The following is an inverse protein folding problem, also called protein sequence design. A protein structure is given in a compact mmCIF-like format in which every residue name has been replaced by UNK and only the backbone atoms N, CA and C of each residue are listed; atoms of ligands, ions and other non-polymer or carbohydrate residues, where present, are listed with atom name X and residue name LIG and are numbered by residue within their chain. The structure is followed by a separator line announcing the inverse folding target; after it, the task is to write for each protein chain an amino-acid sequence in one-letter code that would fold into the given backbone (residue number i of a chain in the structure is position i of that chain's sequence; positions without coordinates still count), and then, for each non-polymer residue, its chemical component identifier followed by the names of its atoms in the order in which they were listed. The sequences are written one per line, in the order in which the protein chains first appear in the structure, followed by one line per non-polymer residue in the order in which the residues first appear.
data_IF_284511696269
#
_entry.id   IF_284511696269
#
_cell.length_a   1.000
_cell.length_b   1.000
_cell.length_c   1.000
_cell.angle_alpha   90.00
_cell.angle_beta   90.00
_cell.angle_gamma   90.00
#
_symmetry.space_group_name_H-M   'P 1'
#
loop_
_entity.id
_entity.type
_entity.pdbx_description
1 polymer ?
#
# COMPACT_ATOMS: atom_id res chain seq x y z
N UNK A 1 3.88 -20.05 -8.60
CA UNK A 1 4.37 -18.73 -9.70
C UNK A 1 5.64 -18.94 -10.29
N UNK A 2 6.37 -19.08 -11.21
CA UNK A 2 7.71 -18.47 -11.43
C UNK A 2 8.03 -16.94 -10.89
N UNK A 3 9.08 -16.67 -10.89
CA UNK A 3 9.62 -15.11 -10.46
C UNK A 3 9.62 -14.39 -11.71
N UNK A 4 8.64 -13.53 -11.88
CA UNK A 4 8.26 -12.38 -12.82
C UNK A 4 8.29 -11.55 -12.39
N UNK A 5 9.36 -10.43 -13.13
CA UNK A 5 10.08 -9.08 -13.09
C UNK A 5 8.25 -7.97 -13.04
N UNK A 6 7.20 -9.03 -13.62
CA UNK A 6 6.25 -7.85 -13.89
C UNK A 6 5.24 -8.09 -12.49
N UNK A 7 5.30 -9.29 -11.90
CA UNK A 7 4.84 -9.21 -10.66
C UNK A 7 4.96 -8.60 -9.35
N UNK A 8 6.45 -8.70 -9.79
CA UNK A 8 7.49 -7.66 -8.78
C UNK A 8 7.43 -6.34 -9.12
N UNK A 9 7.03 -5.74 -10.20
CA UNK A 9 6.87 -5.02 -10.11
C UNK A 9 5.82 -3.79 -9.48
N UNK A 10 4.45 -4.72 -9.93
CA UNK A 10 3.21 -4.38 -9.88
C UNK A 10 3.59 -4.47 -7.90
N UNK A 11 3.72 -5.60 -7.21
CA UNK A 11 4.00 -5.31 -5.72
C UNK A 11 4.58 -3.99 -5.37
N UNK A 12 5.97 -3.99 -5.97
CA UNK A 12 6.71 -2.40 -5.44
C UNK A 12 6.03 -1.39 -5.66
N UNK A 13 5.14 -1.27 -6.56
CA UNK A 13 4.87 0.28 -7.14
C UNK A 13 3.74 0.26 -5.88
N UNK A 14 2.83 -0.81 -5.55
CA UNK A 14 1.87 -0.69 -4.42
C UNK A 14 2.41 -0.29 -3.16
N UNK A 15 3.95 -0.11 -3.03
CA UNK A 15 4.54 -0.29 -1.80
C UNK A 15 4.82 1.80 -1.69
N UNK A 16 5.34 1.85 -2.94
CA UNK A 16 5.57 3.39 -3.22
C UNK A 16 4.17 4.39 -3.64
N UNK A 17 3.00 3.98 -3.66
CA UNK A 17 1.54 4.29 -4.16
C UNK A 17 1.54 4.59 -2.58
N UNK A 18 1.51 3.78 -1.68
CA UNK A 18 1.17 4.08 0.11
C UNK A 18 2.56 5.08 0.41
N UNK A 19 3.73 5.45 0.03
CA UNK A 19 4.65 5.99 0.67
C UNK A 19 4.21 7.46 0.05
N UNK A 20 3.65 7.52 -1.76
CA UNK A 20 3.42 8.72 -2.25
C UNK A 20 2.04 9.27 -0.99
N UNK A 21 0.81 8.42 -1.33
CA UNK A 21 0.20 8.72 -0.85
C UNK A 21 0.04 9.46 1.18
N UNK A 22 0.87 8.89 2.38
CA UNK A 22 1.51 9.37 3.38
C UNK A 22 1.93 10.61 2.78
N UNK A 23 2.92 10.57 2.23
CA UNK A 23 3.48 12.35 1.59
C UNK A 23 2.31 13.47 1.36
N UNK A 24 1.52 12.91 0.36
CA UNK A 24 0.39 13.83 0.25
C UNK A 24 -0.33 14.62 1.03
N UNK A 25 -0.80 13.47 2.33
CA UNK A 25 -1.24 13.65 3.14
C UNK A 25 -0.75 14.72 4.31
N UNK A 26 0.62 14.15 4.73
CA UNK A 26 1.54 15.05 5.09
C UNK A 26 1.41 16.49 4.75
N UNK A 27 1.62 16.96 3.32
CA UNK A 27 1.73 18.29 3.09
C UNK A 27 0.64 18.88 2.49
N UNK A 28 -0.42 18.15 2.10
CA UNK A 28 -1.39 18.73 1.76
C UNK A 28 -2.86 19.00 2.34
N UNK A 29 -2.62 17.56 3.42
CA UNK A 29 -4.39 17.59 4.30
C UNK A 29 -5.03 16.79 3.54
N UNK A 30 -4.86 16.41 2.32
CA UNK A 30 -5.59 15.73 1.16
C UNK A 30 -4.40 14.32 0.51
N UNK A 31 -5.31 13.44 -0.55
CA UNK A 31 -4.43 12.66 -1.67
C UNK A 31 -5.36 12.11 -2.59
N UNK A 32 -3.88 11.77 -3.63
CA UNK A 32 -5.72 11.25 -4.60
C UNK A 32 -6.58 10.15 -4.27
N UNK A 33 -7.77 10.68 -4.50
CA UNK A 33 -8.91 9.56 -3.68
C UNK A 33 -8.95 8.39 -4.22
N UNK A 34 -8.48 8.33 -5.85
CA UNK A 34 -8.61 6.87 -6.47
C UNK A 34 -7.84 5.89 -5.73
N UNK A 35 -6.59 6.51 -6.56
CA UNK A 35 -5.27 5.37 -5.44
C UNK A 35 -5.18 4.92 -4.04
N UNK A 36 -5.54 5.85 -3.48
CA UNK A 36 -6.26 5.53 -1.82
C UNK A 36 -7.51 4.47 -1.70
N UNK A 37 -8.33 4.58 -2.26
CA UNK A 37 -9.37 3.84 -2.71
C UNK A 37 -8.62 2.45 -2.87
N UNK A 38 -7.85 2.25 -4.39
CA UNK A 38 -7.15 0.80 -4.61
C UNK A 38 -6.46 0.50 -3.79
N UNK A 39 -5.32 1.71 -2.64
CA UNK A 39 -4.68 1.30 -1.52
C UNK A 39 -5.34 0.44 -0.30
N UNK A 40 -6.36 1.02 -0.22
CA UNK A 40 -7.06 0.22 0.86
C UNK A 40 -7.99 -0.51 0.43
N UNK A 41 -8.38 -0.99 -0.61
CA UNK A 41 -9.12 -2.26 -1.25
C UNK A 41 -8.01 -3.52 -1.00
N UNK A 42 -6.73 -3.10 -1.33
CA UNK A 42 -5.83 -4.32 -1.30
C UNK A 42 -5.45 -5.02 0.01
N UNK A 43 -6.07 -4.55 1.02
CA UNK A 43 -5.63 -4.72 2.52
C UNK A 43 -7.21 -5.78 2.66
N UNK A 44 -8.05 -5.51 2.03
CA UNK A 44 -9.15 -6.04 2.59
C UNK A 44 -9.63 -7.24 1.75
N UNK A 45 -9.25 -7.22 0.67
CA UNK A 45 -9.22 -8.18 -1.00
C UNK A 45 -8.47 -9.15 0.04
N UNK A 46 -8.80 -10.10 0.59
CA UNK A 46 -8.22 -11.34 0.83
C UNK A 46 -7.69 -12.29 0.22
N UNK A 47 -8.02 -12.64 -0.69
CA UNK A 47 -8.20 -14.13 -1.75
C UNK A 47 -8.03 -13.58 -2.81
N UNK A 48 -6.96 -12.54 -3.74
CA UNK A 48 -6.81 -12.32 -5.04
C UNK A 48 -6.12 -13.27 -5.74
N UNK A 49 -7.13 -13.41 -7.01
CA UNK A 49 -6.59 -14.63 -7.74
C UNK A 49 -4.85 -14.59 -8.60
N UNK A 50 -4.54 -13.42 -8.61
CA UNK A 50 -3.12 -12.36 -8.89
C UNK A 50 -3.05 -11.16 -7.99
N UNK A 51 -1.76 -11.12 -8.87
CA UNK A 51 -0.82 -9.73 -7.89
C UNK A 51 -1.32 -8.74 -8.64
N UNK A 52 -1.91 -8.94 -9.58
CA UNK A 52 -3.00 -7.88 -10.02
C UNK A 52 -3.82 -7.30 -9.39
N UNK A 53 -4.90 -8.07 -9.57
CA UNK A 53 -6.22 -8.74 -8.61
C UNK A 53 -5.83 -7.96 -7.24
N UNK A 54 -4.91 -8.11 -6.23
CA UNK A 54 -4.85 -7.23 -5.13
C UNK A 54 -4.95 -5.79 -5.13
N UNK A 55 -4.78 -5.20 -6.57
CA UNK A 55 -4.83 -3.69 -7.21
C UNK A 55 -6.16 -3.59 -7.60
N UNK A 56 -7.01 -4.12 -7.55
CA UNK A 56 -8.33 -4.21 -8.36
C UNK A 56 -8.56 -4.59 -10.09
N UNK A 57 -7.20 -5.25 -10.58
CA UNK A 57 -6.93 -5.99 -12.03
C UNK A 57 -6.88 -5.24 -12.62
N UNK A 58 -6.56 -4.05 -12.44
CA UNK A 58 -5.98 -2.74 -13.11
C UNK A 58 -4.58 -1.74 -13.44
N UNK A 59 -3.39 -2.00 -14.49
CA UNK A 59 -2.73 -1.83 -14.12
C UNK A 59 -2.58 0.05 -13.61
N UNK A 60 -3.87 0.52 -14.70
CA UNK A 60 -4.04 2.11 -14.08
C UNK A 60 -4.05 2.50 -12.78
N UNK A 61 -4.53 1.44 -11.65
CA UNK A 61 -4.71 1.80 -10.64
C UNK A 61 -3.24 1.62 -9.85
N UNK A 62 -2.69 1.27 -10.08
CA UNK A 62 -1.09 1.62 -9.87
C UNK A 62 -0.22 2.45 -10.65
N UNK A 63 -0.77 3.61 -11.17
CA UNK A 63 -0.31 4.38 -11.72
C UNK A 63 0.48 5.34 -11.12
N UNK A 64 0.27 5.90 -10.35
CA UNK A 64 1.01 6.69 -8.96
C UNK A 64 1.66 5.70 -8.79
N UNK A 65 1.77 4.82 -8.41
CA UNK A 65 2.54 4.09 -7.87
C UNK A 65 3.89 3.80 -8.14
N UNK A 66 3.71 3.56 -9.70
CA UNK A 66 4.42 3.62 -10.93
C UNK A 66 5.51 4.56 -11.29
N UNK A 67 4.65 5.51 -11.03
CA UNK A 67 5.27 6.70 -11.27
C UNK A 67 6.53 7.30 -10.26
N UNK A 68 5.98 6.81 -9.01
CA UNK A 68 6.59 7.26 -7.61
C UNK A 68 8.08 5.87 -7.93
N UNK A 69 7.89 4.76 -8.21
CA UNK A 69 9.09 3.97 -8.35
C UNK A 69 9.89 4.25 -9.07
N UNK A 70 9.65 5.01 -10.50
CA UNK A 70 10.59 5.51 -11.30
C UNK A 70 11.76 6.70 -10.49
N UNK A 71 10.28 7.31 -9.67
CA UNK A 71 11.45 8.73 -8.82
C UNK A 71 12.49 7.80 -7.89
N UNK A 72 11.77 7.47 -7.24
CA UNK A 72 12.52 6.38 -5.98
C UNK A 72 13.89 5.18 -6.54
N UNK A 73 13.60 4.95 -7.41
CA UNK A 73 14.54 4.20 -8.39
C UNK A 73 15.59 5.15 -8.84
N UNK A 74 15.71 6.70 -9.85
CA UNK A 74 15.90 7.54 -10.24
C UNK A 74 17.06 7.93 -9.60
N UNK A 75 16.47 8.57 -8.57
CA UNK A 75 16.96 9.47 -7.48
C UNK A 75 18.04 9.25 -6.75
N UNK A 76 19.22 9.60 -7.21
CA UNK A 76 20.45 9.70 -6.76
C UNK A 76 20.62 10.97 -5.51
N UNK A 77 19.73 12.05 -5.42
CA UNK A 77 19.91 13.06 -4.58
C UNK A 77 19.05 12.46 -3.21
N UNK A 78 20.09 12.62 -2.33
CA UNK A 78 19.85 11.95 -1.05
C UNK A 78 18.37 13.45 0.11
N UNK A 79 18.70 14.57 -0.76
CA UNK A 79 17.77 15.36 -0.19
C UNK A 79 16.30 15.75 -1.27
N UNK A 80 15.59 16.44 -0.73
CA UNK A 80 14.17 16.79 -1.30
C UNK A 80 13.40 15.79 -0.91
N UNK A 81 11.74 16.21 -1.98
CA UNK A 81 10.57 15.22 -1.54
C UNK A 81 10.56 14.11 -1.98
N UNK A 82 11.79 13.71 -2.98
CA UNK A 82 12.05 12.38 -3.73
C UNK A 82 13.17 11.36 -2.83
N UNK A 83 13.64 11.80 -1.87
CA UNK A 83 14.53 10.99 -0.61
C UNK A 83 13.58 11.35 0.25
N UNK A 84 12.37 11.83 0.70
CA UNK A 84 11.45 10.89 1.98
C UNK A 84 10.86 10.05 1.23
N UNK A 85 9.81 10.20 -0.44
CA UNK A 85 9.52 8.87 -0.76
C UNK A 85 10.51 7.26 -0.32
N UNK A 86 11.55 7.38 -0.59
CA UNK A 86 12.69 6.52 -0.86
C UNK A 86 12.66 6.13 0.77
N UNK A 87 12.87 7.27 1.89
CA UNK A 87 13.02 7.08 3.13
C UNK A 87 11.77 5.73 3.28
N UNK A 88 10.04 6.46 3.03
CA UNK A 88 9.40 5.56 3.48
C UNK A 88 9.21 3.98 2.99
N UNK A 89 9.27 4.44 1.41
CA UNK A 89 9.76 2.87 1.12
C UNK A 89 10.46 1.91 1.34
N UNK A 90 11.15 2.27 2.40
CA UNK A 90 12.99 1.50 2.70
C UNK A 90 11.93 1.05 4.17
N UNK A 91 11.26 2.22 4.39
CA UNK A 91 10.86 1.80 6.16
C UNK A 91 9.78 0.87 6.08
N UNK A 92 9.12 1.16 5.12
CA UNK A 92 7.93 0.37 5.04
C UNK A 92 8.77 -1.49 4.82
N UNK A 93 9.73 -1.55 3.91
CA UNK A 93 10.29 -2.67 3.94
C UNK A 93 10.59 -3.30 4.84
N UNK A 94 11.42 -2.30 5.93
CA UNK A 94 12.51 -3.32 7.01
C UNK A 94 10.82 -3.22 7.59
N UNK A 95 10.30 -2.50 7.98
CA UNK A 95 8.63 -3.01 9.18
C UNK A 95 8.07 -4.16 8.60
N UNK A 96 7.73 -4.32 7.65
CA UNK A 96 7.27 -5.92 6.56
C UNK A 96 8.42 -7.30 6.92
N UNK A 97 9.80 -6.88 6.87
CA UNK A 97 10.55 -7.70 7.28
C UNK A 97 10.45 -7.89 9.12
N UNK A 98 10.15 -7.18 9.91
CA UNK A 98 9.96 -7.69 10.71
C UNK A 98 9.01 -7.91 11.30
N UNK A 99 7.45 -7.71 10.79
CA UNK A 99 6.44 -8.12 11.01
C UNK A 99 6.78 -9.97 10.67
N UNK A 100 6.99 -10.07 9.63
CA UNK A 100 7.20 -11.68 8.95
C UNK A 100 8.23 -12.71 10.09
N UNK A 101 9.26 -11.91 10.30
CA UNK A 101 10.51 -12.74 11.72
C UNK A 101 9.22 -12.52 12.96
N UNK A 102 8.56 -11.85 12.98
CA UNK A 102 7.93 -11.62 14.66
C UNK A 102 6.58 -13.17 14.56
N UNK A 103 6.92 -14.08 15.18
CA UNK A 103 5.81 -15.32 15.50
C UNK A 103 4.50 -14.96 15.85
N UNK A 104 3.50 -15.35 15.13
CA UNK A 104 1.97 -15.19 15.47
C UNK A 104 1.86 -13.58 14.93
N UNK A 105 2.74 -12.51 14.67
CA UNK A 105 2.14 -11.62 14.42
C UNK A 105 1.30 -11.14 12.98
N UNK A 106 1.90 -12.17 11.71
CA UNK A 106 1.11 -12.18 10.40
C UNK A 106 -0.17 -12.79 11.24
N UNK A 107 -0.28 -13.51 11.54
CA UNK A 107 -1.62 -14.89 12.40
C UNK A 107 -2.13 -13.49 12.99
N UNK A 108 -2.39 -12.49 13.85
CA UNK A 108 -2.60 -11.62 14.37
C UNK A 108 -3.35 -10.25 13.69
N UNK A 109 -2.40 -9.80 12.55
CA UNK A 109 -2.61 -8.94 11.68
C UNK A 109 -3.61 -9.80 10.49
N UNK A 110 -3.43 -10.69 9.79
CA UNK A 110 -5.09 -11.37 9.11
C UNK A 110 -6.26 -11.42 9.78
N UNK A 111 -5.98 -12.07 10.86
CA UNK A 111 -7.56 -11.66 11.87
C UNK A 111 -7.98 -10.58 12.30
N UNK A 112 -7.00 -9.33 12.62
CA UNK A 112 -7.67 -7.96 12.42
C UNK A 112 -8.44 -7.65 11.21
N UNK A 113 -7.78 -7.80 10.34
CA UNK A 113 -8.16 -7.17 8.70
C UNK A 113 -9.51 -8.05 8.49
N UNK A 114 -9.96 -9.54 8.84
CA UNK A 114 -10.94 -10.11 8.93
C UNK A 114 -11.87 -9.84 9.11
N UNK A 115 -11.90 -9.08 10.49
CA UNK A 115 -12.56 -8.66 11.87
C UNK A 115 -12.96 -7.35 11.09
N UNK A 116 -12.15 -6.48 10.03
CA UNK A 116 -13.09 -5.69 9.61
C UNK A 116 -14.17 -5.46 8.55
N UNK A 117 -14.02 -6.53 8.31
CA UNK A 117 -15.60 -7.00 7.59
C UNK A 117 -16.82 -6.88 7.48
N UNK A 118 -17.07 -6.93 9.26
CA UNK A 118 -17.81 -6.56 9.98
C UNK A 118 -18.59 -5.25 9.94
N UNK A 119 -17.55 -4.41 10.02
CA UNK A 119 -17.54 -2.99 9.92
C UNK A 119 -18.18 -2.65 8.46
N UNK A 120 -17.43 -3.43 7.49
CA UNK A 120 -17.48 -2.69 5.80
C UNK A 120 -19.20 -3.40 5.87
N UNK A 121 -19.91 -4.20 6.55
CA UNK A 121 -21.23 -4.00 6.11
C UNK A 121 -22.21 -3.07 6.62
N UNK A 122 -21.75 -1.86 7.39
CA UNK A 122 -22.41 -1.11 7.67
C UNK A 122 -22.22 0.20 7.31
N UNK A 123 -20.75 0.17 6.54
CA UNK A 123 -19.21 1.64 6.61
C UNK A 123 -18.96 1.59 5.42
N UNK A 124 -18.66 2.93 4.51
CA UNK A 124 -17.82 2.80 3.61
C UNK A 124 -16.43 2.42 3.66
N UNK A 125 -15.58 1.67 3.06
CA UNK A 125 -14.26 1.55 3.30
C UNK A 125 -13.47 3.30 3.65
N UNK A 126 -13.79 4.56 2.69
CA UNK A 126 -13.40 5.69 3.52
C UNK A 126 -13.64 6.46 4.51
N UNK A 127 -14.97 5.91 5.14
CA UNK A 127 -15.55 6.48 6.40
C UNK A 127 -14.27 6.62 7.40
N UNK A 128 -14.57 7.99 8.19
CA UNK A 128 -14.01 7.90 9.36
C UNK A 128 -13.98 6.33 10.19
N UNK A 129 -14.87 5.97 10.66
CA UNK A 129 -14.77 4.86 11.29
C UNK A 129 -13.87 3.68 10.83
N UNK A 130 -14.13 3.83 9.35
CA UNK A 130 -13.25 2.47 8.71
C UNK A 130 -11.59 2.84 8.81
N UNK A 131 -11.19 3.88 8.41
CA UNK A 131 -9.76 4.65 8.59
C UNK A 131 -9.41 4.35 9.91
N UNK A 132 -10.07 4.76 11.14
CA UNK A 132 -9.67 4.86 12.81
C UNK A 132 -9.49 3.28 12.75
N UNK A 133 -10.38 2.00 12.34
CA UNK A 133 -10.04 0.73 13.18
C UNK A 133 -8.81 0.57 12.00
N UNK A 134 -8.29 0.90 11.22
CA UNK A 134 -7.27 0.31 10.09
C UNK A 134 -5.75 0.99 10.83
N UNK A 135 -5.95 2.52 11.21
CA UNK A 135 -5.07 3.03 12.32
C UNK A 135 -4.32 2.37 13.10
#
# INVERSE_FOLDING_TARGET
MAKNYYDITLALAGVCQAARLVQQLAHQGHCDSDALHVSLNSIIDLDPESTLAVFGGSEANLRLGLETLLGVLNTSSRQGLNAELTRYTLSLMVLERKLAASKGAMDTLGNRIAGLHRQLEHFDLQSETLLSAMA
#
